data_IF_678400850295
#
_entry.id   IF_678400850295
#
_cell.length_a   1.000
_cell.length_b   1.000
_cell.length_c   1.000
_cell.angle_alpha   90.00
_cell.angle_beta   90.00
_cell.angle_gamma   90.00
#
_symmetry.space_group_name_H-M   'P 1'
#
loop_
_entity.id
_entity.type
_entity.pdbx_description
1 polymer ?
#
# COMPACT_ATOMS: atom_id res chain seq x y z
N UNK A 1 -5.40 -2.21 8.79
CA UNK A 1 -3.63 -1.44 8.76
C UNK A 1 -3.87 -0.38 9.68
N UNK A 2 -4.10 0.63 8.72
CA UNK A 2 -4.20 2.13 9.26
C UNK A 2 -4.69 2.17 10.72
N UNK A 3 -6.06 2.07 11.26
CA UNK A 3 -6.74 1.51 12.56
C UNK A 3 -6.36 0.78 13.42
N UNK A 4 -5.16 -0.31 13.20
CA UNK A 4 -4.54 -1.17 13.54
C UNK A 4 -3.31 -0.37 14.47
N UNK A 5 -2.44 0.44 13.29
CA UNK A 5 -1.32 1.20 13.81
C UNK A 5 -1.40 2.22 15.06
N UNK A 6 -3.07 3.41 14.99
CA UNK A 6 -3.16 3.96 15.71
C UNK A 6 -3.76 3.76 17.27
N UNK A 7 -4.62 2.10 17.10
CA UNK A 7 -5.16 1.83 17.88
C UNK A 7 -4.18 1.01 19.52
N UNK A 8 -2.75 0.82 18.56
CA UNK A 8 -1.94 0.06 19.66
C UNK A 8 -0.60 1.14 19.79
N UNK A 9 -0.53 2.70 19.88
CA UNK A 9 0.08 3.02 20.00
C UNK A 9 -0.33 3.23 21.76
N UNK A 10 1.49 2.98 22.42
CA UNK A 10 1.32 3.10 23.56
C UNK A 10 0.68 4.36 24.58
N UNK A 11 -0.42 4.20 25.43
CA UNK A 11 -1.79 4.66 26.10
C UNK A 11 -1.00 5.94 26.86
N UNK A 12 0.99 5.68 27.19
CA UNK A 12 0.73 7.09 27.90
C UNK A 12 1.42 8.01 26.71
N UNK A 13 1.45 7.87 25.51
CA UNK A 13 1.48 9.11 24.91
C UNK A 13 0.26 10.04 24.51
N UNK A 14 -0.88 9.44 24.87
CA UNK A 14 -2.09 10.38 24.55
C UNK A 14 -2.19 11.42 25.06
N UNK A 15 -2.84 12.40 24.30
CA UNK A 15 -2.96 13.88 24.30
C UNK A 15 -1.39 14.35 24.53
N UNK A 16 -0.40 13.66 23.88
CA UNK A 16 0.85 14.45 23.12
C UNK A 16 1.27 14.05 21.88
N UNK A 17 1.96 14.77 21.31
CA UNK A 17 2.62 15.14 19.84
C UNK A 17 3.18 13.38 19.25
N UNK A 18 3.40 12.54 20.59
CA UNK A 18 3.95 11.35 19.93
C UNK A 18 2.49 10.47 20.05
N UNK A 19 1.38 10.94 20.61
CA UNK A 19 -0.08 9.86 20.09
C UNK A 19 -0.64 10.03 18.50
N UNK A 20 0.16 9.70 17.48
CA UNK A 20 0.19 9.25 16.26
C UNK A 20 1.45 9.01 15.66
N UNK A 21 1.30 7.93 14.23
CA UNK A 21 2.27 7.63 13.43
C UNK A 21 3.11 8.47 13.09
N UNK A 22 4.25 8.16 13.10
CA UNK A 22 5.13 9.05 12.63
C UNK A 22 5.50 9.86 11.12
N UNK A 23 4.60 9.08 10.26
CA UNK A 23 4.77 9.41 9.18
C UNK A 23 3.71 8.79 8.21
N UNK A 24 3.49 9.48 6.68
CA UNK A 24 2.68 8.54 6.40
C UNK A 24 3.06 7.90 5.44
N UNK A 25 4.31 7.37 5.19
CA UNK A 25 4.99 6.26 4.63
C UNK A 25 4.84 5.05 6.07
N UNK A 26 5.09 5.46 6.92
CA UNK A 26 4.78 4.41 7.81
C UNK A 26 3.47 4.14 8.20
N UNK A 27 2.39 5.13 8.20
CA UNK A 27 1.46 5.18 8.35
C UNK A 27 0.53 4.08 6.64
N UNK A 28 0.95 4.12 6.19
CA UNK A 28 0.68 3.48 4.55
C UNK A 28 1.32 2.16 4.32
N UNK A 29 2.26 2.23 4.77
CA UNK A 29 3.21 0.91 4.67
C UNK A 29 2.48 -0.23 5.67
N UNK A 30 1.67 -0.17 6.75
CA UNK A 30 0.32 -0.77 7.62
C UNK A 30 -0.65 -0.93 7.17
N UNK A 31 -1.13 0.03 6.56
CA UNK A 31 -2.20 -0.03 5.30
C UNK A 31 -2.19 -1.24 4.49
N UNK A 32 -1.22 -0.95 4.08
CA UNK A 32 -0.23 -2.02 2.67
C UNK A 32 -0.27 -3.69 3.24
N UNK A 33 0.52 -3.30 4.27
CA UNK A 33 1.24 -4.82 4.79
C UNK A 33 -0.43 -6.00 5.44
N UNK A 34 -1.31 -4.95 5.14
CA UNK A 34 -2.71 -5.69 5.68
C UNK A 34 -3.77 -6.14 4.96
N UNK A 35 -3.56 -5.24 3.68
CA UNK A 35 -3.97 -5.16 2.72
C UNK A 35 -3.91 -6.31 1.71
N UNK A 36 -2.46 -5.94 1.08
CA UNK A 36 -1.64 -6.56 0.38
C UNK A 36 -0.92 -8.19 0.36
N UNK A 37 -0.23 -8.10 1.08
CA UNK A 37 0.93 -8.98 2.09
C UNK A 37 0.26 -10.22 2.96
N UNK A 38 -0.95 -9.67 3.75
CA UNK A 38 -2.14 -10.21 4.13
C UNK A 38 -3.35 -10.69 3.42
N UNK A 39 -4.21 -9.61 3.26
CA UNK A 39 -5.26 -9.91 2.52
C UNK A 39 -5.54 -9.79 1.33
N UNK A 40 -4.36 -10.29 0.35
CA UNK A 40 -4.75 -10.91 -0.76
C UNK A 40 -3.51 -11.82 -0.97
N UNK A 41 -3.13 -12.57 0.69
CA UNK A 41 -2.40 -13.37 0.41
C UNK A 41 -3.02 -14.79 0.06
N UNK A 42 -2.51 -15.95 -0.15
CA UNK A 42 -2.76 -17.16 -0.21
C UNK A 42 -3.28 -17.77 1.21
N UNK A 43 -2.50 -17.68 1.89
CA UNK A 43 -2.81 -18.05 3.36
C UNK A 43 -3.86 -17.87 3.90
N UNK A 44 -4.06 -16.15 3.79
CA UNK A 44 -5.35 -15.30 3.87
C UNK A 44 -6.89 -16.09 3.69
N UNK A 45 -6.59 -16.37 2.22
CA UNK A 45 -7.90 -16.93 1.81
C UNK A 45 -8.33 -18.41 1.75
N UNK A 46 -6.69 -19.18 1.91
CA UNK A 46 -7.10 -20.66 2.47
C UNK A 46 -7.64 -20.66 3.87
N UNK A 47 -8.20 -19.50 4.55
CA UNK A 47 -8.70 -19.53 5.89
C UNK A 47 -10.31 -19.25 5.76
N UNK A 48 -10.04 -18.14 4.83
CA UNK A 48 -11.61 -17.10 4.64
C UNK A 48 -12.09 -17.44 3.60
N UNK A 49 -12.04 -18.13 2.11
CA UNK A 49 -12.29 -18.38 1.14
C UNK A 49 -13.84 -19.18 1.29
N UNK A 50 -13.27 -20.38 2.47
CA UNK A 50 -14.60 -21.56 2.78
C UNK A 50 -15.87 -20.73 3.13
N UNK A 51 -15.66 -19.68 3.99
CA UNK A 51 -16.31 -19.12 5.04
C UNK A 51 -17.40 -18.09 3.99
N UNK A 52 -16.79 -17.29 3.17
CA UNK A 52 -17.17 -16.39 2.38
C UNK A 52 -17.92 -17.32 1.11
N UNK A 53 -17.51 -18.58 0.63
CA UNK A 53 -18.32 -19.11 -0.10
C UNK A 53 -19.48 -20.05 0.35
N UNK A 54 -19.52 -19.83 1.80
CA UNK A 54 -20.94 -20.43 2.39
C UNK A 54 -21.68 -19.01 2.55
N UNK A 55 -21.71 -17.85 2.66
CA UNK A 55 -21.82 -16.89 2.44
C UNK A 55 -22.84 -16.02 0.91
N UNK A 56 -21.98 -16.61 0.29
CA UNK A 56 -22.24 -16.40 -1.14
C UNK A 56 -22.43 -17.09 -2.00
N UNK A 57 -23.06 -18.21 -1.84
CA UNK A 57 -23.01 -19.69 -2.27
C UNK A 57 -23.66 -19.49 -4.12
N UNK A 58 -24.50 -18.35 -4.31
CA UNK A 58 -25.13 -18.19 -5.50
C UNK A 58 -23.98 -17.44 -6.45
N UNK A 59 -23.10 -16.72 -6.33
CA UNK A 59 -22.29 -16.24 -6.46
C UNK A 59 -20.64 -17.00 -6.83
N UNK A 60 -20.46 -17.68 -5.88
CA UNK A 60 -19.27 -18.40 -5.38
C UNK A 60 -18.77 -20.01 -5.96
N UNK A 61 -20.02 -20.76 -5.49
CA UNK A 61 -20.35 -21.94 -5.42
C UNK A 61 -20.00 -22.71 -6.43
N UNK A 62 -19.11 -22.31 -7.63
CA UNK A 62 -18.53 -23.20 -8.43
C UNK A 62 -17.31 -22.59 -9.15
N UNK A 63 -16.89 -21.50 -7.84
CA UNK A 63 -15.51 -20.88 -8.04
C UNK A 63 -14.30 -21.50 -6.86
N UNK A 64 -13.07 -22.18 -7.43
CA UNK A 64 -12.22 -22.65 -6.83
C UNK A 64 -11.48 -21.54 -5.99
N UNK A 65 -10.81 -21.90 -5.09
CA UNK A 65 -9.85 -20.97 -4.08
C UNK A 65 -8.97 -19.90 -5.07
N UNK A 66 -8.28 -21.10 -5.94
CA UNK A 66 -6.75 -20.68 -6.95
C UNK A 66 -7.18 -19.88 -7.92
N UNK A 67 -8.25 -20.37 -8.24
CA UNK A 67 -9.43 -18.86 -9.26
C UNK A 67 -9.57 -17.27 -8.31
N UNK A 68 -10.33 -17.74 -7.46
CA UNK A 68 -10.69 -16.82 -6.66
C UNK A 68 -9.47 -15.90 -6.31
N UNK A 69 -8.59 -16.23 -5.98
CA UNK A 69 -7.18 -15.39 -5.00
C UNK A 69 -6.29 -15.08 -6.10
N UNK A 70 -6.50 -15.72 -7.70
CA UNK A 70 -6.02 -14.99 -8.45
C UNK A 70 -6.60 -13.86 -9.09
N UNK A 71 -8.03 -14.05 -8.93
CA UNK A 71 -9.01 -12.93 -9.42
C UNK A 71 -8.90 -11.55 -8.47
N UNK A 72 -8.80 -11.43 -7.29
CA UNK A 72 -8.50 -10.61 -6.72
C UNK A 72 -6.75 -9.75 -6.34
N UNK A 73 -5.64 -10.54 -7.05
CA UNK A 73 -5.14 -9.90 -7.62
C UNK A 73 -4.75 -9.61 -9.08
N UNK A 74 -5.60 -9.56 -9.25
CA UNK A 74 -5.82 -9.07 -11.24
C UNK A 74 -5.14 -8.03 -11.69
N UNK A 75 -4.01 -7.80 -12.22
CA UNK A 75 -3.10 -6.76 -12.99
C UNK A 75 -4.29 -6.04 -13.94
N UNK A 76 -4.87 -4.87 -14.20
CA UNK A 76 -5.73 -4.04 -15.13
C UNK A 76 -4.98 -2.91 -14.89
N UNK A 77 -4.45 -2.40 -15.83
CA UNK A 77 -4.40 -0.76 -16.09
C UNK A 77 -5.66 0.27 -16.23
N UNK A 78 -5.86 1.24 -16.05
CA UNK A 78 -6.73 1.70 -15.63
C UNK A 78 -6.75 3.18 -15.17
N UNK A 79 -7.12 3.85 -15.53
CA UNK A 79 -7.28 5.81 -15.09
C UNK A 79 -7.20 5.89 -13.96
N UNK A 80 -7.97 5.29 -12.61
CA UNK A 80 -8.41 5.64 -11.60
C UNK A 80 -6.97 5.11 -10.60
N UNK A 81 -6.31 6.00 -10.14
CA UNK A 81 -5.53 5.40 -9.09
C UNK A 81 -6.05 4.81 -7.85
N UNK A 82 -6.81 4.81 -7.30
CA UNK A 82 -7.86 4.21 -6.21
C UNK A 82 -8.13 3.17 -6.29
N UNK A 83 -8.00 3.10 -7.76
CA UNK A 83 -8.67 1.41 -8.28
C UNK A 83 -7.62 0.34 -8.82
N UNK A 84 -6.13 1.27 -9.15
CA UNK A 84 -5.22 0.05 -9.13
C UNK A 84 -5.13 -0.85 -8.69
N UNK A 85 -4.11 -1.75 -9.09
CA UNK A 85 -3.48 -3.37 -8.79
C UNK A 85 -2.08 -2.78 -8.33
N UNK A 86 -1.45 -3.70 -7.38
CA UNK A 86 -0.25 -3.72 -6.76
C UNK A 86 0.54 -3.26 -7.90
N UNK A 87 0.63 -4.14 -9.26
CA UNK A 87 1.74 -3.52 -9.87
C UNK A 87 1.83 -2.46 -10.96
N UNK A 88 0.62 -1.82 -11.41
CA UNK A 88 0.06 -1.03 -12.12
C UNK A 88 0.42 0.79 -11.52
N UNK A 89 -0.35 0.66 -9.73
CA UNK A 89 -0.40 1.51 -8.49
C UNK A 89 0.75 2.58 -8.69
N UNK A 90 1.96 1.87 -8.63
CA UNK A 90 3.09 3.10 -8.74
C UNK A 90 3.72 3.99 -9.53
N UNK A 91 3.09 3.32 -10.71
CA UNK A 91 2.72 4.38 -11.97
C UNK A 91 1.95 5.33 -11.79
N UNK A 92 1.00 5.58 -11.24
CA UNK A 92 0.02 6.93 -10.93
C UNK A 92 1.20 7.45 -10.46
N UNK A 93 1.68 7.05 -8.88
CA UNK A 93 2.07 7.90 -8.28
C UNK A 93 3.24 8.75 -8.97
N UNK A 94 4.38 7.59 -9.64
CA UNK A 94 5.27 8.98 -10.45
C UNK A 94 4.92 9.89 -11.17
N UNK A 95 3.84 9.44 -11.77
CA UNK A 95 3.37 10.56 -13.04
C UNK A 95 3.19 11.64 -12.21
N UNK A 96 2.51 11.52 -10.91
CA UNK A 96 2.20 12.65 -10.11
C UNK A 96 3.17 13.31 -9.70
N UNK A 97 4.29 12.80 -9.07
CA UNK A 97 5.28 13.10 -8.27
C UNK A 97 6.17 13.85 -9.66
N UNK A 98 5.73 13.57 -10.51
CA UNK A 98 6.80 14.07 -11.67
C UNK A 98 5.65 15.63 -12.37
N UNK A 99 4.64 15.67 -12.44
CA UNK A 99 4.06 16.32 -12.34
C UNK A 99 4.27 17.69 -11.50
N UNK A 100 4.03 17.46 -9.98
CA UNK A 100 4.59 18.11 -9.09
C UNK A 100 5.79 18.89 -9.27
N UNK A 101 7.16 17.85 -9.72
CA UNK A 101 8.17 18.82 -9.37
C UNK A 101 8.02 19.90 -11.10
N UNK A 102 7.36 19.77 -11.90
CA UNK A 102 7.59 19.96 -13.40
C UNK A 102 6.56 21.63 -13.25
N UNK A 103 5.41 21.18 -12.38
CA UNK A 103 4.50 22.66 -11.91
C UNK A 103 5.72 23.52 -10.68
N UNK A 104 6.26 22.72 -9.67
CA UNK A 104 6.95 23.89 -8.95
C UNK A 104 8.20 24.47 -9.62
N UNK A 105 8.47 23.80 -10.67
CA UNK A 105 9.99 24.70 -11.29
C UNK A 105 9.24 25.56 -12.26
N UNK A 106 8.35 25.58 -12.75
CA UNK A 106 7.37 26.43 -13.52
C UNK A 106 7.60 25.77 -14.91
N UNK A 107 7.69 24.99 -15.10
CA UNK A 107 8.18 24.03 -16.98
C UNK A 107 6.82 23.62 -17.01
N UNK A 108 5.84 23.24 -16.64
CA UNK A 108 4.54 23.59 -17.28
C UNK A 108 3.52 24.46 -16.60
N UNK A 109 2.42 24.71 -17.37
CA UNK A 109 1.64 25.19 -17.08
C UNK A 109 0.40 24.89 -16.21
N UNK A 110 -0.18 25.30 -15.11
CA UNK A 110 -1.13 24.59 -14.82
C UNK A 110 -2.61 24.36 -15.82
N UNK A 111 -2.82 25.43 -16.82
CA UNK A 111 -3.97 25.32 -18.02
C UNK A 111 -3.47 23.83 -18.26
N UNK A 112 -2.07 23.43 -18.96
CA UNK A 112 -1.32 22.62 -19.73
C UNK A 112 -1.81 20.92 -18.97
N UNK A 113 -2.34 21.02 -17.63
CA UNK A 113 -2.54 19.53 -17.02
C UNK A 113 -3.14 18.44 -17.60
N UNK A 114 -4.14 18.82 -18.15
CA UNK A 114 -5.44 17.89 -18.77
C UNK A 114 -4.58 17.61 -19.74
N UNK A 115 -4.26 17.88 -21.24
CA UNK A 115 -3.57 17.19 -21.68
C UNK A 115 -2.09 16.69 -21.68
N UNK A 116 -1.31 17.24 -20.84
CA UNK A 116 -0.02 16.28 -20.09
C UNK A 116 -0.08 15.43 -19.34
N UNK A 117 -1.35 15.26 -18.94
CA UNK A 117 -1.77 14.24 -17.57
C UNK A 117 -2.32 12.68 -18.39
N UNK A 118 -3.18 12.91 -19.69
CA UNK A 118 -3.68 12.12 -20.63
C UNK A 118 -2.34 11.59 -21.75
N UNK A 119 -1.33 12.30 -21.58
CA UNK A 119 -0.57 11.82 -22.23
C UNK A 119 0.55 10.67 -21.74
N UNK A 120 1.24 11.10 -20.28
CA UNK A 120 1.69 10.39 -19.50
C UNK A 120 1.05 9.42 -18.75
N UNK A 121 -0.21 8.76 -18.61
CA UNK A 121 -0.81 8.06 -18.71
C UNK A 121 -1.41 7.01 -20.04
N UNK A 122 -1.15 7.51 -21.01
CA UNK A 122 -1.20 6.43 -22.09
C UNK A 122 0.54 6.32 -22.49
N UNK A 123 1.61 6.77 -22.22
CA UNK A 123 3.05 6.29 -22.52
C UNK A 123 3.03 5.96 -21.28
N UNK A 124 3.04 5.66 -20.07
CA UNK A 124 3.31 4.96 -18.80
C UNK A 124 2.47 3.71 -18.61
N UNK A 125 1.06 3.93 -18.83
CA UNK A 125 0.00 3.03 -18.74
C UNK A 125 -0.86 1.92 -19.79
N UNK A 126 -0.54 2.62 -21.23
CA UNK A 126 -1.32 2.45 -22.73
C UNK A 126 -2.82 2.79 -21.92
N UNK A 127 -3.68 3.84 -21.33
CA UNK A 127 -4.73 3.90 -20.52
C UNK A 127 -4.75 5.35 -21.64
N UNK A 128 -5.86 4.86 -21.99
CA UNK A 128 -7.12 6.37 -22.35
C UNK A 128 -7.43 7.04 -21.64
N UNK A 129 -7.71 8.14 -21.30
CA UNK A 129 -8.19 9.27 -20.12
C UNK A 129 -9.99 9.72 -20.72
N UNK A 130 -11.27 9.00 -20.51
CA UNK A 130 -11.96 9.47 -20.70
C UNK A 130 -12.71 10.66 -20.49
N UNK A 131 -11.95 11.77 -19.34
CA UNK A 131 -12.47 13.13 -19.65
C UNK A 131 -11.35 13.60 -18.02
N UNK A 132 -11.76 14.72 -17.51
CA UNK A 132 -10.88 15.30 -16.64
C UNK A 132 -11.77 14.73 -15.30
N UNK A 133 -12.24 14.32 -15.23
CA UNK A 133 -13.05 13.53 -13.93
C UNK A 133 -12.66 12.33 -13.69
N UNK A 134 -11.97 11.67 -14.27
CA UNK A 134 -11.09 10.76 -14.87
C UNK A 134 -10.08 10.62 -14.58
N UNK A 135 -9.32 11.65 -14.92
CA UNK A 135 -8.03 12.29 -15.50
C UNK A 135 -7.65 13.04 -14.35
N UNK A 136 -7.63 14.21 -14.61
CA UNK A 136 -6.39 15.09 -13.63
C UNK A 136 -6.99 15.69 -12.63
N UNK A 137 -8.38 15.70 -12.64
CA UNK A 137 -9.07 15.99 -11.53
C UNK A 137 -10.18 14.74 -10.49
N UNK A 138 -9.20 13.79 -11.05
CA UNK A 138 -9.32 12.23 -10.28
C UNK A 138 -9.26 12.23 -8.59
N UNK A 139 -8.48 13.18 -8.26
CA UNK A 139 -7.66 13.00 -7.00
C UNK A 139 -7.72 14.97 -6.43
N UNK A 140 -8.03 14.41 -5.36
CA UNK A 140 -8.54 15.74 -4.12
C UNK A 140 -7.03 16.26 -3.74
N UNK A 141 -5.57 15.74 -3.73
CA UNK A 141 -4.76 16.06 -2.91
C UNK A 141 -4.22 17.72 -3.27
N UNK A 142 -4.24 18.09 -4.74
CA UNK A 142 -3.59 19.23 -5.16
C UNK A 142 -4.79 20.19 -4.77
N UNK A 143 -6.07 20.17 -5.47
CA UNK A 143 -7.20 20.82 -4.25
C UNK A 143 -7.12 21.32 -3.60
N UNK A 144 -6.69 20.48 -2.03
CA UNK A 144 -6.46 21.18 -1.14
C UNK A 144 -4.76 21.12 -0.19
N UNK A 145 -3.85 21.40 -1.72
CA UNK A 145 -2.85 22.05 -1.34
C UNK A 145 -1.52 20.76 -0.69
N UNK A 146 -2.11 19.87 -0.71
CA UNK A 146 -1.10 18.44 -0.22
C UNK A 146 -0.41 17.89 -1.75
N UNK A 147 1.16 18.78 -2.19
CA UNK A 147 1.98 18.50 -2.77
C UNK A 147 3.30 18.07 -2.11
N UNK A 148 3.81 17.28 -3.12
CA UNK A 148 5.00 16.56 -2.56
C UNK A 148 4.04 15.32 -1.45
N UNK A 149 2.61 15.04 -1.51
CA UNK A 149 2.15 14.07 -0.40
C UNK A 149 2.15 12.45 -1.33
N UNK A 150 2.14 12.52 -2.87
CA UNK A 150 1.53 11.33 -3.26
C UNK A 150 3.07 10.30 -3.25
N UNK A 151 3.98 10.76 -3.10
CA UNK A 151 5.08 9.73 -2.73
C UNK A 151 5.60 9.26 -1.79
N UNK A 152 4.42 9.92 -0.62
CA UNK A 152 4.62 8.52 1.01
C UNK A 152 3.48 7.39 0.46
N UNK A 153 2.66 7.51 -0.75
CA UNK A 153 1.92 6.24 -1.12
C UNK A 153 3.13 5.13 -1.30
N UNK A 154 3.85 5.18 -2.50
CA UNK A 154 4.86 4.53 -2.80
C UNK A 154 5.68 4.07 -2.06
N UNK A 155 6.36 4.95 -0.88
CA UNK A 155 7.74 4.79 -0.24
C UNK A 155 6.27 4.38 1.07
N UNK A 156 5.20 3.91 1.21
CA UNK A 156 4.39 3.29 2.13
C UNK A 156 4.39 1.00 1.73
N UNK A 157 4.30 1.53 0.31
CA UNK A 157 4.43 -0.16 -0.31
C UNK A 157 5.76 -0.59 -0.49
N UNK A 158 6.67 0.30 -0.56
CA UNK A 158 8.17 -0.13 -0.41
C UNK A 158 8.27 -0.62 1.14
N UNK A 159 8.16 0.38 1.98
CA UNK A 159 8.77 0.13 3.29
C UNK A 159 8.12 -0.83 3.93
N UNK A 160 6.46 -1.42 3.29
CA UNK A 160 5.57 -2.24 3.51
C UNK A 160 6.12 -3.58 3.75
N UNK A 161 6.84 -4.03 2.46
CA UNK A 161 7.29 -5.27 1.99
C UNK A 161 8.87 -5.67 2.91
N UNK A 162 9.59 -4.04 2.88
CA UNK A 162 10.89 -4.28 3.88
C UNK A 162 10.77 -4.92 5.20
N UNK A 163 9.74 -4.23 5.64
CA UNK A 163 9.45 -4.42 6.87
C UNK A 163 8.76 -5.82 7.43
N UNK A 164 7.78 -6.36 5.95
CA UNK A 164 7.59 -7.64 5.95
C UNK A 164 8.40 -8.72 6.16
N UNK A 165 9.74 -8.42 5.48
CA UNK A 165 11.03 -9.14 5.28
C UNK A 165 11.57 -9.60 6.57
N UNK A 166 11.62 -8.55 7.47
CA UNK A 166 12.13 -8.72 8.61
C UNK A 166 10.71 -9.30 9.76
N UNK A 167 9.83 -9.46 9.51
CA UNK A 167 9.05 -10.19 10.38
C UNK A 167 8.75 -11.81 9.76
N UNK A 168 8.35 -11.81 8.49
CA UNK A 168 9.62 -13.19 8.04
C UNK A 168 10.40 -13.94 8.57
N UNK A 169 11.60 -13.09 8.77
CA UNK A 169 12.63 -13.66 9.59
C UNK A 169 12.73 -13.76 10.80
N UNK A 170 11.64 -13.33 11.70
CA UNK A 170 11.74 -13.21 13.06
C UNK A 170 11.01 -14.43 13.84
N UNK A 171 9.67 -14.30 12.77
CA UNK A 171 8.17 -14.93 13.06
C UNK A 171 8.22 -16.68 12.37
N UNK A 172 9.02 -16.42 11.25
CA UNK A 172 8.98 -17.93 10.49
C UNK A 172 7.88 -17.58 8.86
N UNK A 173 7.02 -18.44 8.74
CA UNK A 173 6.37 -18.76 7.53
C UNK A 173 4.94 -18.07 7.83
N UNK A 174 4.54 -16.65 7.67
CA UNK A 174 3.57 -16.65 7.73
C UNK A 174 2.18 -16.89 7.44
N UNK A 175 2.76 -16.87 5.82
CA UNK A 175 1.19 -17.50 4.71
C UNK A 175 0.82 -18.90 5.83
N UNK A 176 1.42 -19.78 6.21
CA UNK A 176 1.10 -21.44 6.71
C UNK A 176 0.12 -20.81 7.76
N UNK A 177 0.68 -19.84 9.02
CA UNK A 177 -0.23 -19.36 10.14
C UNK A 177 -1.24 -18.72 9.58
N UNK A 178 -1.21 -17.73 8.85
CA UNK A 178 -2.53 -17.23 8.22
C UNK A 178 -3.97 -17.90 7.30
N UNK A 179 -3.15 -19.40 6.73
CA UNK A 179 -4.00 -20.55 6.72
C UNK A 179 -4.61 -21.16 7.55
N UNK A 180 -4.40 -21.33 8.61
CA UNK A 180 -4.73 -21.53 10.33
C UNK A 180 -5.47 -20.80 10.95
N UNK A 181 -5.89 -19.18 10.78
CA UNK A 181 -6.38 -18.16 11.12
C UNK A 181 -5.48 -17.77 12.02
N UNK A 182 -4.32 -17.84 12.22
CA UNK A 182 -3.00 -17.44 13.17
C UNK A 182 -2.91 -15.83 12.64
N UNK A 183 -2.99 -14.72 13.42
CA UNK A 183 -2.68 -13.38 12.70
C UNK A 183 -2.03 -12.72 13.67
N UNK A 184 -2.63 -12.91 15.20
CA UNK A 184 -2.13 -12.61 15.90
C UNK A 184 -0.53 -12.42 16.00
N UNK A 185 0.66 -13.76 15.96
CA UNK A 185 2.07 -13.27 16.07
C UNK A 185 2.28 -11.90 15.03
N UNK A 186 2.08 -11.66 14.12
CA UNK A 186 2.29 -10.81 13.47
C UNK A 186 1.44 -9.13 13.70
N UNK A 187 0.56 -9.27 14.32
CA UNK A 187 0.07 -7.86 15.31
C UNK A 187 0.97 -7.83 16.27
N UNK A 188 1.63 -8.72 16.77
CA UNK A 188 2.07 -8.37 18.34
C UNK A 188 3.74 -8.13 18.32
N UNK A 189 3.69 -8.44 16.79
CA UNK A 189 4.96 -7.86 16.46
C UNK A 189 5.08 -6.38 16.05
N UNK A 190 4.04 -6.46 14.90
CA UNK A 190 3.97 -5.07 14.58
C UNK A 190 3.73 -3.94 15.68
N UNK A 191 2.85 -4.47 16.42
CA UNK A 191 2.83 -3.56 17.96
C UNK A 191 4.23 -2.85 18.43
N UNK A 192 4.44 -4.14 18.78
CA UNK A 192 6.07 -4.24 19.51
C UNK A 192 7.22 -3.34 19.04
N UNK A 193 7.35 -3.42 17.38
CA UNK A 193 8.52 -3.17 16.88
C UNK A 193 8.07 -1.76 16.45
N UNK A 194 6.81 -1.82 15.85
CA UNK A 194 6.04 -0.07 15.11
C UNK A 194 4.95 0.60 16.09
N UNK A 195 3.89 -0.10 16.39
CA UNK A 195 2.92 0.62 16.58
C UNK A 195 3.43 1.15 18.10
N UNK A 196 3.75 0.48 19.02
CA UNK A 196 3.49 1.33 20.53
C UNK A 196 4.35 2.48 20.75
N UNK A 197 5.41 2.83 19.38
CA UNK A 197 6.23 3.88 19.45
C UNK A 197 5.55 5.33 19.13
N UNK A 198 4.97 5.00 17.90
CA UNK A 198 3.93 6.72 18.00
C UNK A 198 4.47 7.21 17.02
N UNK A 199 4.90 8.89 17.48
CA UNK A 199 5.50 9.66 16.75
C UNK A 199 7.46 9.70 17.68
N UNK A 200 7.44 8.83 18.41
CA UNK A 200 8.69 8.60 18.91
C UNK A 200 10.12 8.72 18.39
N UNK A 201 10.28 8.25 17.47
CA UNK A 201 11.15 7.82 16.87
C UNK A 201 11.08 8.93 15.23
N UNK A 202 11.25 9.24 14.75
CA UNK A 202 11.45 10.27 13.39
C UNK A 202 11.88 8.58 12.65
N UNK A 203 11.01 8.77 11.28
CA UNK A 203 10.86 7.64 10.38
C UNK A 203 12.01 7.07 9.63
N UNK A 204 12.90 7.47 9.64
CA UNK A 204 13.86 6.72 9.30
C UNK A 204 14.97 5.93 10.27
N UNK A 205 14.83 6.17 11.50
CA UNK A 205 15.28 5.90 12.98
C UNK A 205 14.40 4.89 13.23
N UNK A 206 13.16 4.88 13.13
CA UNK A 206 12.21 3.79 13.24
C UNK A 206 12.53 2.76 12.03
N UNK A 207 12.33 3.09 10.84
CA UNK A 207 12.64 2.09 10.16
C UNK A 207 14.31 1.26 10.08
N UNK A 208 15.30 1.87 10.44
CA UNK A 208 16.30 1.16 10.98
C UNK A 208 15.88 0.69 12.03
N UNK A 209 15.95 0.91 12.57
CA UNK A 209 15.37 -0.18 14.10
C UNK A 209 14.51 -1.24 13.89
N UNK A 210 14.14 -1.46 13.04
CA UNK A 210 12.96 -2.15 12.76
C UNK A 210 14.01 -3.19 11.83
N UNK A 211 14.19 -2.56 10.44
CA UNK A 211 14.83 -3.15 9.45
C UNK A 211 16.11 -3.09 9.31
N UNK A 212 16.97 -2.61 10.26
CA UNK A 212 18.19 -2.68 10.09
C UNK A 212 19.15 -1.65 9.05
N UNK A 213 17.96 -1.23 8.56
CA UNK A 213 18.26 -0.26 6.57
C UNK A 213 17.77 1.17 6.59
N UNK A 214 17.74 1.57 6.08
CA UNK A 214 17.16 2.96 4.84
C UNK A 214 16.05 2.26 4.51
N UNK A 215 15.12 2.78 3.52
CA UNK A 215 14.62 2.28 2.46
C UNK A 215 15.16 1.70 1.38
N UNK A 216 15.00 0.94 1.13
CA UNK A 216 15.21 -0.03 0.23
C UNK A 216 14.15 -0.93 -0.67
N UNK A 217 14.23 -0.80 -1.97
CA UNK A 217 13.54 -0.67 -2.97
C UNK A 217 13.23 -2.71 -3.49
N UNK A 218 14.46 -3.22 -3.29
CA UNK A 218 14.33 -4.63 -3.71
C UNK A 218 14.01 -5.92 -3.21
N UNK A 219 13.51 -5.47 -1.82
CA UNK A 219 12.52 -6.51 -1.54
C UNK A 219 11.20 -6.47 -2.09
N UNK A 220 10.51 -4.70 -2.25
CA UNK A 220 9.55 -4.76 -2.83
C UNK A 220 9.42 -5.07 -4.21
N UNK A 221 10.32 -4.73 -4.90
CA UNK A 221 10.81 -5.47 -6.69
C UNK A 221 10.82 -6.96 -6.70
N UNK A 222 11.19 -7.67 -5.63
CA UNK A 222 11.49 -8.99 -5.73
C UNK A 222 10.08 -9.89 -5.14
N UNK A 223 9.48 -8.76 -4.33
CA UNK A 223 7.77 -9.66 -4.01
C UNK A 223 6.94 -9.39 -5.10
N UNK A 224 6.79 -8.24 -6.17
CA UNK A 224 6.43 -8.31 -7.44
C UNK A 224 6.76 -9.35 -8.53
N UNK A 225 7.81 -9.30 -8.64
CA UNK A 225 8.49 -10.48 -9.83
C UNK A 225 7.79 -11.75 -8.75
N UNK A 226 8.07 -12.43 -7.43
CA UNK A 226 7.05 -13.53 -6.93
C UNK A 226 6.21 -13.14 -7.39
N UNK A 227 5.25 -12.84 -7.23
CA UNK A 227 3.78 -13.03 -7.14
C UNK A 227 3.04 -12.47 -8.08
N UNK A 228 3.75 -11.96 -8.82
CA UNK A 228 3.06 -11.80 -10.54
C UNK A 228 3.90 -12.63 -11.73
N UNK A 229 5.30 -13.90 -11.11
CA UNK A 229 5.96 -14.54 -12.50
C UNK A 229 4.68 -15.61 -12.89
#
# INVERSE_FOLDING_TARGET
>A
GHGVYEFDIDPSFARTPLARGTSSTIHESQSRTWENLVGRSRGFWTWFYPQLQALFPDALGGVDDVSFVRSVSAVRPGPIRGYADEVTYGHHIIMRFELERELLAGTIAVSDLPEVWNARMKESLGVDVPDDAHGVLQDMHWSTGLFGYFPTYQLGNVVSVQIWDRACAELGELEEQFARGEFAPLREWLSEQIYRHGGRYAPSDLLRRVTGSGIDPEPYLKYLHTKFA
#
